data_IF_501515013647
#
_entry.id   IF_501515013647
#
_cell.length_a   1.000
_cell.length_b   1.000
_cell.length_c   1.000
_cell.angle_alpha   90.00
_cell.angle_beta   90.00
_cell.angle_gamma   90.00
#
_symmetry.space_group_name_H-M   'P 1'
#
loop_
_entity.id
_entity.type
_entity.pdbx_description
1 polymer ?
#
# COMPACT_ATOMS: atom_id res chain seq x y z
N UNK A 1 28.93 -5.70 3.10
CA UNK A 1 28.68 -5.54 2.57
C UNK A 1 27.55 -5.24 2.77
N UNK A 2 27.07 -5.49 3.19
CA UNK A 2 26.31 -5.46 2.63
C UNK A 2 25.81 -4.71 2.41
N UNK A 3 24.94 -4.56 2.26
CA UNK A 3 25.38 -4.39 1.75
C UNK A 3 24.43 -3.52 1.78
N UNK A 4 24.43 -3.20 2.66
CA UNK A 4 23.61 -2.23 2.04
C UNK A 4 22.16 -2.76 1.64
N UNK A 5 21.76 -3.61 2.16
CA UNK A 5 20.89 -4.01 2.19
C UNK A 5 19.59 -3.21 1.91
N UNK A 6 19.09 -2.62 1.09
CA UNK A 6 18.13 -2.12 1.46
C UNK A 6 17.11 -3.42 2.23
N UNK A 7 16.23 -3.07 2.60
CA UNK A 7 15.08 -4.22 2.94
C UNK A 7 14.02 -3.90 2.42
N UNK A 8 12.96 -4.59 1.45
CA UNK A 8 12.14 -3.75 0.65
C UNK A 8 11.24 -4.49 1.52
N UNK A 9 10.05 -3.49 2.11
CA UNK A 9 8.43 -4.23 3.05
C UNK A 9 8.08 -4.88 2.07
N UNK A 10 7.39 -6.13 2.92
CA UNK A 10 6.38 -6.85 2.00
C UNK A 10 5.52 -6.22 2.99
N UNK A 11 4.28 -6.25 2.73
CA UNK A 11 3.04 -6.18 3.88
C UNK A 11 2.04 -6.55 3.70
N UNK A 12 1.63 -7.53 4.06
CA UNK A 12 0.26 -8.49 3.90
C UNK A 12 -0.89 -7.70 4.81
N UNK A 13 -2.09 -7.48 4.11
CA UNK A 13 -3.39 -6.67 5.56
C UNK A 13 -4.51 -6.27 5.05
N UNK A 14 -4.89 -5.47 5.47
CA UNK A 14 -6.53 -5.38 4.87
C UNK A 14 -6.68 -3.74 4.88
N UNK A 15 -7.30 -2.94 3.83
CA UNK A 15 -7.65 -2.03 3.18
C UNK A 15 -8.31 -1.23 4.77
N UNK A 16 -7.69 -0.23 5.27
CA UNK A 16 -8.46 0.51 6.62
C UNK A 16 -8.98 1.52 5.89
N UNK A 17 -8.81 2.46 4.99
CA UNK A 17 -9.22 3.63 4.62
C UNK A 17 -9.52 3.43 3.06
N UNK A 18 -10.78 4.39 2.86
CA UNK A 18 -11.11 4.01 1.61
C UNK A 18 -9.80 4.92 0.78
N UNK A 19 -9.35 4.21 -0.39
CA UNK A 19 -8.48 4.66 -1.07
C UNK A 19 -8.90 6.42 -1.72
N UNK A 20 -7.47 7.14 -1.48
CA UNK A 20 -7.73 8.66 -2.11
C UNK A 20 -7.15 8.66 -3.13
N UNK A 21 -7.41 9.18 -4.06
CA UNK A 21 -7.45 9.13 -5.54
C UNK A 21 -6.94 10.83 -5.61
N UNK A 22 -5.57 11.45 -6.61
CA UNK A 22 -5.04 12.48 -6.46
C UNK A 22 -4.90 12.46 -8.24
N UNK A 23 -4.76 13.42 -9.20
CA UNK A 23 -3.66 13.59 -10.38
C UNK A 23 -2.83 15.05 -9.72
N UNK A 24 -1.59 15.18 -10.25
CA UNK A 24 -1.04 16.14 -9.80
C UNK A 24 0.04 16.08 -11.13
N UNK A 25 -0.79 16.98 -12.08
CA UNK A 25 -0.38 17.15 -13.28
C UNK A 25 -0.48 15.21 -14.20
N UNK A 26 0.76 15.29 -14.69
CA UNK A 26 0.36 13.85 -15.57
C UNK A 26 0.30 12.68 -14.40
N UNK A 27 0.57 12.67 -13.21
CA UNK A 27 0.76 11.79 -12.45
C UNK A 27 -0.28 11.22 -11.22
N UNK A 28 -0.51 9.85 -11.24
CA UNK A 28 -1.70 9.67 -10.74
C UNK A 28 -1.49 8.94 -9.85
N UNK A 29 -2.01 9.12 -8.99
CA UNK A 29 -1.71 8.96 -7.00
C UNK A 29 -2.68 7.83 -6.64
N UNK A 30 -2.99 6.83 -5.78
CA UNK A 30 -3.75 6.83 -4.81
C UNK A 30 -3.20 6.51 -3.72
N UNK A 31 -3.51 6.75 -2.68
CA UNK A 31 -3.32 6.46 -1.09
C UNK A 31 -3.93 5.69 -0.41
N UNK A 32 -3.87 4.96 0.61
CA UNK A 32 -4.14 4.03 1.28
C UNK A 32 -3.64 3.63 2.51
N UNK A 33 -4.26 3.24 3.11
CA UNK A 33 -3.93 2.38 4.83
C UNK A 33 -4.27 0.90 4.87
N UNK A 34 -3.45 0.11 5.25
CA UNK A 34 -2.96 -0.81 5.67
C UNK A 34 -3.44 -1.47 6.88
N UNK A 35 -4.48 -2.77 7.30
CA UNK A 35 -4.50 -2.68 8.66
C UNK A 35 -3.34 -4.37 8.97
N UNK A 36 -2.19 -4.32 9.66
CA UNK A 36 -1.50 -5.50 9.51
C UNK A 36 -2.01 -5.84 11.26
N UNK A 37 -2.66 -6.94 11.37
CA UNK A 37 -2.63 -7.51 12.77
C UNK A 37 -1.87 -8.68 13.12
N UNK A 38 -1.19 -8.92 14.33
CA UNK A 38 -0.04 -9.80 14.75
C UNK A 38 -0.65 -9.89 16.13
N UNK A 39 -1.07 -10.99 16.74
CA UNK A 39 -1.24 -11.45 17.94
C UNK A 39 -2.48 -10.29 18.19
N UNK A 40 -2.11 -9.61 19.32
CA UNK A 40 -3.25 -8.65 19.93
C UNK A 40 -2.48 -6.92 19.57
N UNK A 41 -1.63 -7.18 18.73
CA UNK A 41 -1.42 -5.62 18.27
C UNK A 41 -1.72 -5.71 16.91
N UNK A 42 -2.31 -3.96 16.61
CA UNK A 42 -2.60 -3.86 14.98
C UNK A 42 -1.40 -2.79 14.84
N UNK A 43 -1.19 -2.78 13.86
CA UNK A 43 0.13 -2.22 12.72
C UNK A 43 -0.43 -1.51 11.88
N UNK A 44 -0.80 0.19 11.34
CA UNK A 44 -1.08 0.46 9.93
C UNK A 44 0.08 1.08 9.44
N UNK A 45 0.22 0.89 8.15
CA UNK A 45 1.25 1.12 6.93
C UNK A 45 0.27 2.24 6.26
N UNK A 46 1.15 3.41 5.98
CA UNK A 46 0.44 4.02 4.83
C UNK A 46 1.15 3.54 3.74
N UNK A 47 0.06 3.66 2.42
CA UNK A 47 0.43 2.97 1.13
C UNK A 47 0.41 4.02 0.19
N UNK A 48 1.27 4.13 -0.87
CA UNK A 48 1.37 5.89 -2.21
C UNK A 48 1.83 4.18 -3.20
N UNK A 49 0.32 4.32 -4.02
CA UNK A 49 0.52 3.86 -5.58
C UNK A 49 0.01 5.08 -6.29
N UNK A 50 1.74 4.84 -7.68
CA UNK A 50 1.35 5.57 -8.76
C UNK A 50 0.99 5.09 -9.86
N UNK A 51 0.79 5.44 -11.06
CA UNK A 51 0.65 5.36 -12.02
C UNK A 51 -0.69 4.29 -12.74
N UNK A 52 -0.90 3.24 -13.29
CA UNK A 52 -1.50 2.43 -13.72
C UNK A 52 -2.04 2.16 -12.61
N UNK A 53 -1.25 1.58 -11.26
CA UNK A 53 -1.95 0.52 -10.79
C UNK A 53 -2.32 1.89 -9.70
N UNK A 54 -1.94 2.79 -9.43
CA UNK A 54 -3.54 3.91 -8.95
C UNK A 54 -4.21 4.17 -9.16
N UNK A 55 -4.64 3.50 -10.61
CA UNK A 55 -6.16 4.07 -10.56
C UNK A 55 -6.84 2.38 -10.18
N UNK A 56 -5.58 1.52 -10.33
CA UNK A 56 -6.76 0.25 -10.54
C UNK A 56 -7.04 0.01 -9.07
N UNK A 57 -5.93 0.43 -7.98
CA UNK A 57 -6.26 0.24 -6.72
C UNK A 57 -7.27 1.35 -6.35
N UNK A 58 -7.42 2.75 -6.89
CA UNK A 58 -8.49 3.19 -6.77
C UNK A 58 -10.33 2.90 -7.10
N UNK A 59 -10.17 2.16 -8.42
CA UNK A 59 -11.41 1.33 -8.96
C UNK A 59 -11.76 0.09 -8.14
N UNK A 60 -10.38 -0.60 -7.42
CA UNK A 60 -11.06 -2.04 -6.73
C UNK A 60 -10.85 -2.70 -5.77
N UNK A 61 -9.87 -1.42 -4.77
CA UNK A 61 -9.83 -1.83 -3.57
C UNK A 61 -10.69 -0.76 -2.59
N UNK A 62 -11.30 -1.79 -1.84
CA UNK A 62 -12.34 -1.33 -0.88
C UNK A 62 -11.95 -1.77 0.84
N UNK A 63 -12.30 -1.03 1.54
CA UNK A 63 -12.54 -1.48 2.81
C UNK A 63 -12.47 -2.44 3.05
N UNK A 64 -11.39 -3.15 3.98
CA UNK A 64 -11.77 -4.60 4.55
C UNK A 64 -10.89 -5.38 3.15
N UNK A 65 -10.76 -5.18 2.21
CA UNK A 65 -9.94 -5.61 1.39
C UNK A 65 -9.01 -6.60 1.99
N UNK A 66 -8.13 -8.04 1.53
CA UNK A 66 -6.78 -8.18 1.37
C UNK A 66 -6.05 -8.19 0.74
N UNK A 67 -5.24 -7.84 0.95
CA UNK A 67 -3.92 -7.39 -0.32
C UNK A 67 -2.81 -7.51 0.08
N UNK A 68 -1.67 -7.64 -0.89
CA UNK A 68 0.14 -7.44 -0.43
C UNK A 68 0.56 -6.40 -0.96
N UNK A 69 1.09 -5.72 -0.30
CA UNK A 69 1.96 -4.66 -0.72
C UNK A 69 3.50 -4.88 -0.89
N UNK A 70 4.07 -4.55 -1.86
CA UNK A 70 5.69 -4.59 -1.99
C UNK A 70 6.00 -3.60 -2.82
N UNK A 71 7.20 -2.88 -1.74
CA UNK A 71 7.69 -1.76 -2.25
C UNK A 71 8.67 -1.24 -1.17
N UNK A 72 8.90 0.47 -1.32
CA UNK A 72 10.22 0.58 -0.95
C UNK A 72 9.66 1.62 0.30
N UNK A 73 10.25 1.88 1.39
CA UNK A 73 9.93 3.19 1.90
C UNK A 73 10.18 4.43 1.78
N UNK A 74 9.79 5.62 1.85
CA UNK A 74 9.60 7.02 1.28
C UNK A 74 10.59 7.70 1.56
N UNK A 75 11.74 8.29 1.68
CA UNK A 75 12.42 9.28 2.19
C UNK A 75 12.63 9.55 3.21
N UNK A 76 11.64 9.56 4.41
CA UNK A 76 11.66 9.92 5.73
C UNK A 76 10.93 8.46 6.30
N UNK A 77 10.26 7.40 5.81
CA UNK A 77 10.59 6.49 6.08
C UNK A 77 8.86 6.26 6.86
N UNK A 78 7.72 7.38 6.46
CA UNK A 78 6.45 6.93 7.15
C UNK A 78 5.38 6.54 5.95
N UNK A 79 5.81 6.43 5.23
CA UNK A 79 5.04 5.56 3.81
C UNK A 79 5.44 4.41 2.89
N UNK A 80 4.82 3.95 2.89
CA UNK A 80 5.55 2.83 1.20
C UNK A 80 4.94 2.84 0.07
N UNK A 81 5.91 3.35 -0.91
CA UNK A 81 6.00 3.72 -2.29
C UNK A 81 5.69 2.11 -2.44
N UNK A 82 4.33 2.04 -3.82
CA UNK A 82 4.12 0.53 -3.60
C UNK A 82 4.63 0.27 -5.17
N UNK A 83 5.39 -1.01 -5.36
CA UNK A 83 5.76 -1.21 -6.47
C UNK A 83 4.92 -2.05 -7.22
N UNK A 84 4.00 -2.68 -6.60
CA UNK A 84 3.51 -4.03 -6.59
C UNK A 84 2.48 -4.41 -5.38
N UNK A 85 1.04 -3.80 -5.89
CA UNK A 85 0.04 -4.47 -5.29
C UNK A 85 -0.90 -5.29 -5.52
N UNK A 86 -0.40 -6.55 -4.49
CA UNK A 86 -1.36 -8.07 -5.45
C UNK A 86 -3.09 -8.15 -4.35
N UNK A 87 -4.07 -8.52 -5.28
CA UNK A 87 -5.16 -8.46 -5.07
C UNK A 87 -5.78 -9.39 -4.39
N UNK A 88 -5.76 -9.66 -3.01
CA UNK A 88 -5.41 -11.34 -2.18
C UNK A 88 -7.05 -11.59 -2.32
N UNK A 89 -8.10 -11.13 -1.72
CA UNK A 89 -9.22 -11.28 -1.68
C UNK A 89 -10.24 -9.86 -0.95
N UNK A 90 -11.27 -9.95 -1.96
CA UNK A 90 -12.45 -9.04 -1.38
C UNK A 90 -13.26 -9.16 -0.29
N UNK A 91 -13.22 -8.62 0.67
CA UNK A 91 -13.91 -8.54 2.13
C UNK A 91 -15.74 -8.68 1.31
N UNK A 92 -15.97 -8.60 0.73
CA UNK A 92 -17.62 -9.27 0.51
C UNK A 92 -17.77 -10.09 -0.48
#
# INVERSE_FOLDING_TARGET
MNNGSKVNPIVVGRVATEPSFECKGADKITTFRLSDSDHDRVTYHNIVSRGKQATVCKQYLHIGDLCCVEGTYNSVGDAILADRVTFLRNKG
#
